data_IF_654299089615
#
_entry.id   IF_654299089615
#
_cell.length_a   1.000
_cell.length_b   1.000
_cell.length_c   1.000
_cell.angle_alpha   90.00
_cell.angle_beta   90.00
_cell.angle_gamma   90.00
#
_symmetry.space_group_name_H-M   'P 1'
#
loop_
_entity.id
_entity.type
_entity.pdbx_description
1 polymer ?
#
# COMPACT_ATOMS: atom_id res chain seq x y z
N UNK A 1 42.52 12.10 19.08
CA UNK A 1 40.69 11.54 19.51
C UNK A 1 39.61 12.09 19.09
N UNK A 2 39.99 12.97 18.49
CA UNK A 2 38.69 14.01 17.66
C UNK A 2 38.46 13.24 15.79
N UNK A 3 39.61 13.07 15.54
CA UNK A 3 39.21 12.72 14.44
C UNK A 3 38.96 11.29 13.99
N UNK A 4 38.85 10.29 15.01
CA UNK A 4 38.50 8.86 14.58
C UNK A 4 36.30 9.26 15.02
N UNK A 5 35.64 10.26 15.70
CA UNK A 5 34.46 10.54 15.92
C UNK A 5 33.74 11.04 14.26
N UNK A 6 34.68 11.70 13.11
CA UNK A 6 34.29 12.39 12.11
C UNK A 6 33.97 11.31 11.56
N UNK A 7 34.95 9.90 11.48
CA UNK A 7 34.40 8.71 10.27
C UNK A 7 33.61 8.18 11.21
N UNK A 8 33.23 8.47 11.91
CA UNK A 8 31.94 7.15 12.51
C UNK A 8 30.50 8.01 11.78
N UNK A 9 30.12 9.67 11.58
CA UNK A 9 29.14 10.19 10.98
C UNK A 9 28.55 9.51 9.34
N UNK A 10 30.28 9.58 9.19
CA UNK A 10 29.90 8.87 7.70
C UNK A 10 29.50 7.21 7.20
N UNK A 11 29.48 6.99 8.19
CA UNK A 11 28.22 5.30 7.76
C UNK A 11 27.19 4.90 8.27
N UNK A 12 26.98 6.24 8.70
CA UNK A 12 25.23 6.05 8.92
C UNK A 12 24.58 5.93 7.50
N UNK A 13 23.91 4.59 7.45
CA UNK A 13 23.17 4.37 6.23
C UNK A 13 22.01 5.16 6.29
N UNK A 14 22.10 5.80 4.84
CA UNK A 14 20.98 6.87 4.60
C UNK A 14 19.25 5.93 4.64
N UNK A 15 18.57 5.66 5.70
CA UNK A 15 17.47 5.04 5.52
C UNK A 15 16.39 5.46 4.68
N UNK A 16 16.12 5.13 3.68
CA UNK A 16 15.24 5.58 3.10
C UNK A 16 13.78 5.23 3.88
N UNK A 17 12.98 5.98 4.44
CA UNK A 17 12.00 6.43 4.83
C UNK A 17 10.90 5.99 3.97
N UNK A 18 10.05 4.69 4.10
CA UNK A 18 9.09 4.79 2.79
C UNK A 18 7.82 5.48 3.02
N UNK A 19 7.30 5.69 1.42
CA UNK A 19 6.78 6.97 1.59
C UNK A 19 5.28 6.74 1.95
N UNK A 20 4.61 7.26 3.05
CA UNK A 20 3.43 7.18 2.86
C UNK A 20 2.46 7.91 2.01
N UNK A 21 1.12 6.86 1.35
CA UNK A 21 0.54 7.38 0.16
C UNK A 21 -0.78 6.68 0.55
N UNK A 22 -1.61 7.26 1.89
CA UNK A 22 -2.85 6.64 2.27
C UNK A 22 -3.03 5.28 2.79
N UNK A 23 -4.31 5.51 2.63
CA UNK A 23 -4.66 4.18 3.50
C UNK A 23 -5.88 3.59 2.41
N UNK A 24 -5.75 2.52 1.92
CA UNK A 24 -6.91 1.58 1.30
C UNK A 24 -7.97 1.36 2.10
N UNK A 25 -8.82 1.83 1.88
CA UNK A 25 -9.84 2.15 2.56
C UNK A 25 -11.53 3.26 1.70
N UNK A 26 -12.94 2.25 2.31
CA UNK A 26 -14.35 2.66 1.59
C UNK A 26 -14.29 3.66 1.88
N UNK A 27 -14.48 3.82 3.65
CA UNK A 27 -14.36 4.95 4.03
C UNK A 27 -14.30 6.49 3.39
N UNK A 28 -14.98 7.39 2.60
CA UNK A 28 -15.09 8.66 2.26
C UNK A 28 -14.84 9.78 2.75
N UNK A 29 -15.42 9.53 3.86
CA UNK A 29 -14.76 10.38 5.34
C UNK A 29 -13.29 10.81 5.70
N UNK A 30 -12.68 9.63 5.59
CA UNK A 30 -11.23 9.98 6.19
C UNK A 30 -10.49 10.49 5.27
N UNK A 31 -9.58 11.27 5.57
CA UNK A 31 -8.95 12.22 4.51
C UNK A 31 -7.59 11.34 3.67
N UNK A 32 -7.54 10.70 4.95
CA UNK A 32 -6.11 9.28 3.81
C UNK A 32 -6.85 8.44 3.51
N UNK A 33 -8.04 8.20 3.44
CA UNK A 33 -8.30 7.16 2.54
C UNK A 33 -8.53 7.16 1.01
N UNK A 34 -7.96 6.32 -0.05
CA UNK A 34 -8.47 6.35 -1.30
C UNK A 34 -9.94 6.20 -1.70
N UNK A 35 -11.03 6.29 -1.10
CA UNK A 35 -12.22 6.23 -1.29
C UNK A 35 -12.97 7.83 -1.32
N UNK A 36 -11.67 8.99 -0.67
CA UNK A 36 -12.12 10.30 -0.54
C UNK A 36 -11.14 11.15 -1.65
N UNK A 37 -11.90 11.64 -2.50
CA UNK A 37 -11.68 12.02 -4.06
C UNK A 37 -10.51 13.24 -3.61
N UNK A 38 -10.82 14.17 -2.90
CA UNK A 38 -10.43 15.38 -2.73
C UNK A 38 -9.07 15.15 -1.70
N UNK A 39 -8.65 14.14 -1.21
CA UNK A 39 -7.25 13.88 -0.78
C UNK A 39 -6.46 12.94 -1.12
N UNK A 40 -6.28 11.35 0.08
CA UNK A 40 -5.60 10.50 -0.26
C UNK A 40 -5.62 9.66 -2.21
N UNK A 41 -6.60 10.06 -2.72
CA UNK A 41 -6.92 10.15 -4.33
C UNK A 41 -7.45 10.74 -4.80
N UNK A 42 -6.88 12.03 -4.33
CA UNK A 42 -6.68 13.26 -5.96
C UNK A 42 -5.36 12.75 -6.70
N UNK A 43 -6.47 12.71 -7.71
CA UNK A 43 -5.88 12.55 -9.11
C UNK A 43 -4.62 13.22 -9.66
N UNK A 44 -4.42 14.36 -9.02
CA UNK A 44 -3.32 15.22 -9.34
C UNK A 44 -2.33 15.21 -8.71
N UNK A 45 -2.36 14.31 -7.07
CA UNK A 45 -1.39 14.05 -6.19
C UNK A 45 -0.62 13.08 -6.99
N UNK A 46 1.03 13.37 -6.96
CA UNK A 46 2.15 12.72 -7.78
C UNK A 46 2.39 11.63 -7.01
N UNK A 47 2.21 11.55 -5.79
CA UNK A 47 2.15 10.13 -4.62
C UNK A 47 1.24 9.54 -4.97
N UNK A 48 0.06 9.58 -5.46
CA UNK A 48 -1.33 8.93 -5.03
C UNK A 48 -1.68 7.86 -5.55
N UNK A 49 -2.18 6.61 -5.30
CA UNK A 49 -2.09 5.54 -6.24
C UNK A 49 -3.26 5.52 -7.38
N UNK A 50 -4.06 6.73 -7.30
CA UNK A 50 -5.32 6.78 -8.22
C UNK A 50 -4.56 7.48 -9.31
N UNK A 51 -3.58 8.41 -9.30
CA UNK A 51 -3.11 9.13 -10.31
C UNK A 51 -2.60 8.48 -11.50
N UNK A 52 -3.16 8.77 -12.52
CA UNK A 52 -3.53 7.51 -13.68
C UNK A 52 -1.68 8.31 -14.57
N UNK A 53 -1.09 9.12 -14.50
CA UNK A 53 0.26 9.19 -14.72
C UNK A 53 1.46 9.49 -13.80
N UNK A 54 0.95 9.33 -12.14
CA UNK A 54 1.87 9.02 -11.20
C UNK A 54 2.98 7.65 -10.82
N UNK A 55 4.01 7.98 -10.12
CA UNK A 55 4.57 6.49 -10.16
C UNK A 55 3.87 5.04 -9.43
N UNK A 56 3.14 5.62 -8.66
CA UNK A 56 2.27 4.52 -8.12
C UNK A 56 0.82 4.04 -8.41
N UNK A 57 0.43 5.03 -9.51
CA UNK A 57 -1.15 4.65 -10.23
C UNK A 57 -0.67 4.64 -11.97
N UNK A 58 -0.01 5.08 -12.42
CA UNK A 58 0.03 4.67 -14.28
C UNK A 58 0.90 3.31 -14.77
N UNK A 59 0.10 3.40 -15.37
CA UNK A 59 0.37 1.66 -15.86
C UNK A 59 1.51 1.69 -16.46
N UNK A 60 2.79 2.77 -16.51
CA UNK A 60 3.92 2.53 -16.94
C UNK A 60 4.91 2.18 -15.75
N UNK A 61 4.52 2.24 -14.98
CA UNK A 61 5.57 2.67 -13.64
C UNK A 61 5.87 1.21 -12.78
N UNK A 62 7.30 0.57 -12.64
CA UNK A 62 7.02 -0.68 -11.88
C UNK A 62 6.91 -0.90 -10.06
N UNK A 63 6.51 0.71 -9.88
CA UNK A 63 6.20 0.85 -8.49
C UNK A 63 4.65 1.16 -8.60
N UNK A 64 3.78 1.28 -9.94
CA UNK A 64 2.49 0.83 -10.00
C UNK A 64 1.45 0.07 -9.04
N UNK A 65 0.31 0.67 -8.91
CA UNK A 65 -0.41 -0.45 -7.88
C UNK A 65 -1.54 -0.99 -9.29
N UNK A 66 -1.45 -0.27 -10.72
CA UNK A 66 -2.24 -0.75 -11.84
C UNK A 66 -1.39 -1.34 -12.98
N UNK A 67 0.09 -1.11 -12.98
CA UNK A 67 0.41 -2.20 -14.12
C UNK A 67 0.40 -3.62 -13.73
N UNK A 68 -0.05 -4.44 -14.65
CA UNK A 68 0.82 -5.79 -14.58
C UNK A 68 1.43 -6.85 -14.68
N UNK A 69 2.58 -5.86 -14.99
CA UNK A 69 3.80 -6.08 -14.82
C UNK A 69 5.01 -5.51 -13.97
N UNK A 70 4.26 -4.67 -13.10
CA UNK A 70 4.87 -3.98 -11.99
C UNK A 70 5.35 -5.38 -10.85
N UNK A 71 7.05 -4.69 -10.54
CA UNK A 71 7.39 -5.88 -9.13
C UNK A 71 7.61 -4.96 -8.26
N UNK A 72 7.63 -3.53 -8.00
CA UNK A 72 7.68 -2.64 -6.58
C UNK A 72 6.58 -2.45 -6.41
N UNK A 73 5.30 -2.63 -6.56
CA UNK A 73 4.16 -2.39 -6.20
C UNK A 73 3.87 -1.79 -4.97
N UNK A 74 3.29 -0.57 -4.33
CA UNK A 74 3.12 -0.36 -2.90
C UNK A 74 2.68 -1.40 -2.03
N UNK A 75 3.23 -1.39 -1.17
CA UNK A 75 3.19 -2.48 0.46
C UNK A 75 1.74 -1.96 1.62
N UNK A 76 1.28 -3.09 1.64
CA UNK A 76 0.13 -3.00 2.44
C UNK A 76 0.43 -2.83 4.38
N UNK A 77 0.03 -2.49 4.92
CA UNK A 77 0.02 -2.89 6.63
C UNK A 77 -0.98 -2.61 6.97
N UNK A 78 -1.92 -3.60 7.85
CA UNK A 78 -2.79 -2.93 9.38
C UNK A 78 -2.07 -2.14 10.04
N UNK A 79 -2.82 -1.94 11.16
CA UNK A 79 -3.06 -0.61 12.03
C UNK A 79 -1.57 -1.34 12.91
N UNK A 80 -1.74 -2.34 13.04
CA UNK A 80 -0.36 -3.23 14.01
C UNK A 80 0.70 -3.16 13.47
N UNK A 81 0.92 -2.85 11.93
CA UNK A 81 1.94 -2.74 11.62
C UNK A 81 2.19 -4.58 10.10
N UNK A 82 1.26 -5.57 10.64
CA UNK A 82 1.77 -6.50 10.24
C UNK A 82 1.62 -6.33 8.38
N UNK A 83 2.46 -6.53 7.80
CA UNK A 83 1.79 -7.20 6.47
C UNK A 83 0.65 -7.37 5.36
N UNK A 84 0.54 -6.94 4.57
CA UNK A 84 -0.82 -7.71 4.15
C UNK A 84 -0.63 -7.39 2.85
N UNK A 85 0.36 -7.75 2.31
CA UNK A 85 0.88 -7.88 0.78
C UNK A 85 1.14 -6.57 -0.24
N UNK A 86 1.11 -6.56 -1.72
CA UNK A 86 1.18 -5.54 -2.71
C UNK A 86 -0.20 -5.12 -2.80
N UNK A 87 -0.40 -4.14 -3.34
CA UNK A 87 -1.48 -3.22 -3.85
C UNK A 87 -0.83 -3.06 -4.99
N UNK A 88 -1.45 -4.45 -5.93
CA UNK A 88 -0.65 -4.62 -7.68
C UNK A 88 -2.08 -5.56 -8.34
N UNK A 89 -1.74 -4.83 -9.72
CA UNK A 89 -2.63 -5.37 -10.67
C UNK A 89 -1.51 -6.90 -11.41
N UNK A 90 -0.79 -6.52 -10.95
CA UNK A 90 -0.11 -8.11 -11.30
C UNK A 90 -0.29 -9.67 -10.87
N UNK A 91 -0.93 -10.34 -11.76
CA UNK A 91 -1.65 -11.69 -11.03
C UNK A 91 -0.38 -12.42 -10.83
N UNK A 92 0.46 -12.78 -11.17
CA UNK A 92 1.99 -13.62 -11.11
C UNK A 92 2.51 -13.44 -9.60
N UNK A 93 2.08 -11.89 -8.91
CA UNK A 93 3.39 -11.92 -8.14
C UNK A 93 3.02 -12.03 -7.20
N UNK A 94 3.51 -13.30 -6.05
CA UNK A 94 2.57 -14.23 -5.15
C UNK A 94 2.64 -13.34 -3.59
N UNK A 95 3.04 -11.93 -4.29
CA UNK A 95 2.36 -10.74 -2.78
C UNK A 95 1.22 -10.29 -3.13
N UNK A 96 0.82 -9.70 -4.47
CA UNK A 96 -0.10 -9.00 -5.15
C UNK A 96 -1.42 -9.45 -4.69
N UNK A 97 -2.23 -8.31 -4.12
CA UNK A 97 -4.01 -8.24 -4.25
C UNK A 97 -4.40 -8.85 -4.97
N UNK A 98 -3.98 -8.56 -6.43
CA UNK A 98 -4.96 -9.19 -7.86
C UNK A 98 -4.59 -10.64 -8.08
N UNK A 99 -3.52 -11.58 -7.43
CA UNK A 99 -3.36 -12.82 -7.47
C UNK A 99 -4.54 -13.51 -6.70
N UNK A 100 -5.49 -14.61 -7.67
CA UNK A 100 -6.16 -14.88 -6.85
C UNK A 100 -6.09 -16.28 -6.14
N UNK A 101 -4.66 -17.01 -6.75
CA UNK A 101 -4.08 -17.97 -5.91
C UNK A 101 -2.84 -17.59 -5.12
N UNK A 102 -3.27 -16.35 -4.82
CA UNK A 102 -2.19 -15.84 -3.54
C UNK A 102 -2.55 -15.56 -2.57
N UNK A 103 -1.89 -15.21 -1.39
CA UNK A 103 -2.16 -15.23 0.08
C UNK A 103 -2.66 -14.04 0.42
N UNK A 104 -2.58 -12.81 -0.50
CA UNK A 104 -3.33 -11.61 -0.30
C UNK A 104 -4.51 -11.79 -1.11
N UNK A 105 -4.52 -12.00 -2.08
CA UNK A 105 -5.33 -12.02 -3.16
C UNK A 105 -6.60 -13.10 -3.54
N UNK A 106 -6.40 -13.96 -2.95
CA UNK A 106 -6.67 -15.27 -3.01
C UNK A 106 -8.43 -15.26 -1.97
N UNK A 107 -9.44 -15.20 -2.53
CA UNK A 107 -10.94 -15.39 -1.77
C UNK A 107 -10.78 -16.25 -0.37
N UNK A 108 -9.93 -17.60 -0.48
CA UNK A 108 -10.31 -18.57 0.61
C UNK A 108 -8.52 -18.26 1.51
N UNK A 109 -8.12 -17.37 1.76
CA UNK A 109 -6.86 -17.15 2.54
C UNK A 109 -7.72 -15.99 3.34
N UNK A 110 -7.55 -16.31 4.79
CA UNK A 110 -7.41 -15.55 5.96
C UNK A 110 -6.91 -14.32 6.28
N UNK A 111 -5.63 -13.81 5.24
CA UNK A 111 -4.86 -13.15 5.38
C UNK A 111 -5.33 -12.05 3.84
N UNK A 112 -5.98 -12.46 3.13
CA UNK A 112 -6.96 -11.78 1.79
C UNK A 112 -6.99 -10.71 2.44
N UNK A 113 -7.24 -9.57 1.66
CA UNK A 113 -8.03 -8.07 2.07
C UNK A 113 -9.47 -8.50 1.05
N UNK A 114 -9.44 -9.87 -0.11
CA UNK A 114 -10.39 -10.01 -0.73
C UNK A 114 -11.49 -11.03 -0.35
N UNK A 115 -10.77 -11.95 1.09
CA UNK A 115 -11.58 -12.55 1.65
C UNK A 115 -12.66 -11.91 3.11
N UNK A 116 -14.12 -11.82 2.91
CA UNK A 116 -15.01 -10.65 3.65
C UNK A 116 -15.28 -11.37 4.96
N UNK A 117 -14.48 -12.78 5.28
CA UNK A 117 -14.53 -13.57 6.47
C UNK A 117 -13.12 -13.78 7.10
N UNK A 118 -12.55 -12.68 6.55
CA UNK A 118 -11.10 -12.78 6.84
C UNK A 118 -10.38 -10.89 7.05
N UNK A 119 -9.36 -10.68 6.87
CA UNK A 119 -8.49 -9.02 6.29
C UNK A 119 -9.58 -8.54 5.64
N UNK A 120 -10.75 -8.72 4.48
CA UNK A 120 -11.78 -8.14 3.50
C UNK A 120 -12.98 -8.44 4.69
N UNK A 121 -12.95 -8.11 5.70
CA UNK A 121 -14.20 -8.40 6.60
C UNK A 121 -14.92 -6.84 6.79
N UNK A 122 -16.15 -6.58 6.45
CA UNK A 122 -16.73 -4.83 6.35
C UNK A 122 -16.65 -4.77 7.90
N UNK A 123 -16.95 -5.85 8.43
CA UNK A 123 -16.74 -5.55 10.22
C UNK A 123 -15.38 -5.36 11.03
N UNK A 124 -14.20 -5.63 10.39
CA UNK A 124 -12.87 -5.23 10.68
C UNK A 124 -12.48 -3.53 10.71
N UNK A 125 -12.00 -3.23 11.28
CA UNK A 125 -11.71 -1.84 11.64
C UNK A 125 -10.63 -1.38 10.52
N UNK A 126 -9.54 -2.62 10.25
CA UNK A 126 -8.21 -2.32 9.31
C UNK A 126 -8.76 -2.86 8.29
N UNK A 127 -9.98 -3.25 7.67
CA UNK A 127 -10.40 -4.17 6.32
C UNK A 127 -10.30 -2.99 5.42
N UNK A 128 -10.09 -2.98 4.47
CA UNK A 128 -10.20 -1.96 3.36
C UNK A 128 -11.99 -1.85 2.85
N UNK A 129 -12.59 -3.06 2.68
CA UNK A 129 -14.29 -2.60 2.57
C UNK A 129 -15.29 -2.08 4.16
N UNK A 130 -14.55 -1.78 5.27
CA UNK A 130 -15.08 -1.24 6.02
C UNK A 130 -15.61 0.24 5.69
N UNK A 131 -16.75 0.42 5.53
CA UNK A 131 -17.00 2.13 5.14
C UNK A 131 -16.80 3.01 6.15
N UNK A 132 -16.35 2.51 7.70
CA UNK A 132 -16.21 3.27 9.05
C UNK A 132 -14.96 3.07 9.07
N UNK A 133 -14.27 2.01 9.01
CA UNK A 133 -12.49 1.61 9.18
C UNK A 133 -11.59 2.38 8.45
N UNK A 134 -10.43 2.66 9.46
CA UNK A 134 -9.37 3.25 8.58
C UNK A 134 -9.03 2.57 7.47
N UNK A 135 -8.84 1.01 7.26
CA UNK A 135 -8.45 0.49 6.08
C UNK A 135 -7.21 0.40 6.22
N UNK A 136 -6.12 -0.03 5.05
CA UNK A 136 -4.86 -0.27 5.08
C UNK A 136 -3.51 0.71 5.04
N UNK A 137 -3.05 0.87 5.66
CA UNK A 137 -1.68 1.62 5.11
C UNK A 137 -1.18 1.71 4.07
N UNK A 138 -0.80 2.41 3.09
CA UNK A 138 -0.20 1.86 2.36
C UNK A 138 1.48 2.57 1.97
N UNK A 139 2.32 1.87 1.78
CA UNK A 139 3.60 2.33 1.91
C UNK A 139 4.31 2.31 0.28
N UNK A 140 4.59 3.16 -0.33
CA UNK A 140 5.46 3.38 -1.74
C UNK A 140 7.45 3.13 -1.26
N UNK A 141 7.75 3.27 -2.25
CA UNK A 141 9.54 3.24 -2.15
C UNK A 141 9.94 4.88 -1.58
#
# INVERSE_FOLDING_TARGET
MQVLLLVLLLLLPLTTQAEYLGNLSANEFDANSTANPFRASSPFSSNSVTNEIGNYGGPFSNQSATNPYATEAPRLYDQQGNYRGKLSANPCDPDSTSNPYGRYGSLFSPDSINNPFGVGSPYNSSSPSNPYGRGLRIEGR
#
